data_IF_587363305195
#
_entry.id   IF_587363305195
#
_cell.length_a   1.000
_cell.length_b   1.000
_cell.length_c   1.000
_cell.angle_alpha   90.00
_cell.angle_beta   90.00
_cell.angle_gamma   90.00
#
_symmetry.space_group_name_H-M   'P 1'
#
loop_
_entity.id
_entity.type
_entity.pdbx_description
1 polymer ?
#
# COMPACT_ATOMS: atom_id res chain seq x y z
N UNK A 1 10.59 -34.08 -30.76
CA UNK A 1 11.27 -33.49 -29.27
C UNK A 1 11.11 -31.94 -29.21
N UNK A 2 10.78 -31.41 -29.08
CA UNK A 2 11.02 -30.38 -28.05
C UNK A 2 9.81 -29.85 -27.06
N UNK A 3 10.18 -30.46 -25.88
CA UNK A 3 9.08 -29.68 -24.71
C UNK A 3 9.08 -28.36 -24.58
N UNK A 4 9.05 -27.08 -24.83
CA UNK A 4 8.92 -26.30 -24.12
C UNK A 4 8.48 -26.11 -23.10
N UNK A 5 9.23 -26.12 -21.56
CA UNK A 5 8.91 -26.05 -20.37
C UNK A 5 8.05 -25.03 -20.27
N UNK A 6 6.49 -24.84 -20.30
CA UNK A 6 6.05 -23.81 -19.74
C UNK A 6 6.35 -23.40 -18.23
N UNK A 7 6.73 -22.56 -17.72
CA UNK A 7 6.96 -22.10 -16.60
C UNK A 7 5.96 -21.59 -15.70
N UNK A 8 5.66 -23.10 -14.87
CA UNK A 8 4.64 -22.63 -13.92
C UNK A 8 4.75 -21.15 -13.43
N UNK A 9 4.51 -20.16 -13.60
CA UNK A 9 4.48 -18.62 -12.64
C UNK A 9 4.16 -19.17 -11.26
N UNK A 10 4.65 -18.94 -10.77
CA UNK A 10 4.19 -19.02 -9.13
C UNK A 10 3.16 -18.24 -8.82
N UNK A 11 2.17 -19.04 -8.91
CA UNK A 11 0.67 -17.43 -8.84
C UNK A 11 0.70 -17.11 -7.63
N UNK A 12 0.46 -15.61 -7.74
CA UNK A 12 0.87 -14.54 -7.38
C UNK A 12 -0.56 -14.97 -6.18
N UNK A 13 -0.39 -15.65 -4.77
CA UNK A 13 -1.07 -16.07 -3.99
C UNK A 13 -2.20 -14.91 -3.81
N UNK A 14 -2.12 -13.48 -3.72
CA UNK A 14 -2.65 -12.12 -3.13
C UNK A 14 -3.71 -11.76 -4.25
N UNK A 15 -3.63 -12.16 -5.79
CA UNK A 15 -4.54 -11.91 -6.95
C UNK A 15 -5.53 -12.41 -6.40
N UNK A 16 -6.73 -11.87 -6.70
CA UNK A 16 -8.08 -12.35 -6.15
C UNK A 16 -8.46 -13.09 -8.02
N UNK A 17 -9.01 -14.17 -8.12
CA UNK A 17 -9.43 -14.80 -9.46
C UNK A 17 -10.99 -14.40 -9.06
N UNK A 18 -11.40 -14.73 -10.74
CA UNK A 18 -13.09 -14.31 -10.60
C UNK A 18 -13.93 -14.80 -9.82
N UNK A 19 -13.90 -16.32 -9.33
CA UNK A 19 -14.52 -17.39 -8.61
C UNK A 19 -13.58 -18.04 -7.75
N UNK A 20 -13.94 -17.61 -6.70
CA UNK A 20 -12.99 -18.42 -5.33
C UNK A 20 -14.34 -19.47 -5.05
N UNK A 21 -14.62 -20.60 -5.04
CA UNK A 21 -15.04 -21.91 -4.53
C UNK A 21 -14.92 -22.65 -3.21
N UNK A 22 -14.01 -21.84 -2.83
CA UNK A 22 -13.65 -21.97 -1.27
C UNK A 22 -14.85 -21.64 -0.41
N UNK A 23 -14.71 -22.56 0.84
CA UNK A 23 -15.98 -22.49 2.31
C UNK A 23 -15.79 -21.32 2.35
N UNK A 24 -17.07 -20.64 2.94
CA UNK A 24 -16.51 -19.73 3.71
C UNK A 24 -16.56 -20.12 4.91
N UNK A 25 -16.02 -19.65 5.95
CA UNK A 25 -15.85 -19.40 6.82
C UNK A 25 -16.93 -18.85 8.18
N UNK A 26 -17.13 -19.92 9.18
CA UNK A 26 -18.13 -19.84 9.63
C UNK A 26 -17.96 -19.81 11.78
N UNK A 27 -18.84 -18.92 12.19
CA UNK A 27 -18.44 -19.09 13.66
C UNK A 27 -17.26 -19.15 14.25
N UNK A 28 -16.91 -19.09 14.75
CA UNK A 28 -15.51 -19.12 16.12
C UNK A 28 -14.11 -19.04 15.09
N UNK A 29 -14.23 -19.27 13.35
CA UNK A 29 -12.83 -19.28 12.45
C UNK A 29 -13.15 -17.68 12.40
N UNK A 30 -14.49 -17.34 11.88
CA UNK A 30 -14.88 -15.86 11.24
C UNK A 30 -14.21 -14.95 12.28
N UNK A 31 -14.52 -14.75 13.93
CA UNK A 31 -13.90 -13.85 14.78
C UNK A 31 -12.43 -14.09 14.72
N UNK A 32 -11.68 -15.35 14.68
CA UNK A 32 -10.54 -15.50 14.68
C UNK A 32 -9.68 -14.56 13.60
N UNK A 33 -10.60 -14.71 12.18
CA UNK A 33 -9.79 -14.08 11.31
C UNK A 33 -9.91 -12.68 11.31
N UNK A 34 -11.40 -11.68 11.79
CA UNK A 34 -11.42 -10.85 12.15
C UNK A 34 -10.32 -9.96 12.71
N UNK A 35 -10.36 -10.52 14.05
CA UNK A 35 -9.47 -10.26 15.13
C UNK A 35 -7.94 -10.13 14.54
N UNK A 36 -7.14 -11.43 13.73
CA UNK A 36 -6.10 -10.75 13.05
C UNK A 36 -6.11 -9.85 11.86
N UNK A 37 -7.08 -9.92 11.36
CA UNK A 37 -6.79 -8.86 10.27
C UNK A 37 -7.02 -7.72 10.86
N UNK A 38 -7.45 -7.54 11.79
CA UNK A 38 -7.73 -6.01 12.62
C UNK A 38 -6.40 -5.74 13.11
N UNK A 39 -5.52 -6.96 14.01
CA UNK A 39 -3.90 -6.18 14.62
C UNK A 39 -2.73 -6.40 13.54
N UNK A 40 -3.50 -7.07 12.06
CA UNK A 40 -2.36 -6.49 10.82
C UNK A 40 -2.77 -5.25 10.52
N UNK A 41 -3.75 -5.17 9.80
CA UNK A 41 -4.23 -3.36 9.61
C UNK A 41 -3.78 -2.53 10.53
N UNK A 42 -3.64 -2.52 11.90
CA UNK A 42 -3.06 -1.15 12.60
C UNK A 42 -1.71 -1.73 12.60
N UNK A 43 -0.86 -2.60 12.44
CA UNK A 43 0.20 -2.77 12.32
C UNK A 43 0.55 -2.03 10.80
N UNK A 44 -0.22 -2.13 9.70
CA UNK A 44 0.02 -1.23 8.44
C UNK A 44 0.03 -0.15 8.71
N UNK A 45 -0.97 0.75 9.07
CA UNK A 45 -1.52 1.79 9.11
C UNK A 45 -0.11 2.77 10.34
N UNK A 46 0.65 1.88 11.20
CA UNK A 46 1.21 2.85 12.22
C UNK A 46 2.47 2.50 12.00
N UNK A 47 2.88 1.30 11.86
CA UNK A 47 4.46 0.60 11.95
C UNK A 47 5.29 0.34 11.13
N UNK A 48 4.55 -0.35 9.85
CA UNK A 48 4.85 -1.21 8.95
C UNK A 48 4.35 -0.88 7.84
N UNK A 49 4.67 -0.03 6.76
CA UNK A 49 4.39 0.84 5.62
C UNK A 49 4.99 -0.59 4.22
N UNK A 50 5.10 -1.73 4.37
CA UNK A 50 5.41 -2.74 3.87
C UNK A 50 3.95 -3.93 3.62
N UNK A 51 3.30 -3.70 4.80
CA UNK A 51 2.29 -4.84 5.10
C UNK A 51 0.62 -3.81 4.39
N UNK A 52 0.42 -2.63 4.24
CA UNK A 52 -0.78 -2.50 3.11
C UNK A 52 -0.96 -3.30 1.98
N UNK A 53 0.01 -3.20 1.08
CA UNK A 53 -0.48 -4.32 0.08
C UNK A 53 -0.84 -5.44 0.44
N UNK A 54 -0.75 -6.09 1.23
CA UNK A 54 -1.38 -7.28 2.05
C UNK A 54 -2.61 -7.48 2.71
N UNK A 55 -2.68 -5.96 3.90
CA UNK A 55 -3.99 -6.15 4.56
C UNK A 55 -5.27 -5.77 3.74
N UNK A 56 -5.14 -5.12 2.55
CA UNK A 56 -6.31 -4.36 1.83
C UNK A 56 -7.11 -5.40 1.24
N UNK A 57 -6.84 -6.46 0.32
CA UNK A 57 -7.47 -7.37 0.64
C UNK A 57 -8.08 -8.68 1.29
N UNK A 58 -7.19 -8.27 2.22
CA UNK A 58 -7.77 -9.31 3.75
C UNK A 58 -8.70 -8.55 4.33
N UNK A 59 -8.84 -6.92 4.71
CA UNK A 59 -10.04 -6.49 5.06
C UNK A 59 -10.90 -6.33 3.97
N UNK A 60 -10.76 -6.20 2.70
CA UNK A 60 -12.20 -6.63 2.37
C UNK A 60 -13.33 -7.36 2.30
N UNK A 61 -12.56 -8.44 2.45
CA UNK A 61 -12.97 -10.03 2.79
C UNK A 61 -14.05 -10.07 4.18
N UNK A 62 -13.37 -9.49 5.35
CA UNK A 62 -13.98 -9.48 6.75
C UNK A 62 -15.45 -9.92 7.01
N UNK A 63 -16.09 -9.31 5.64
CA UNK A 63 -17.56 -9.43 6.05
C UNK A 63 -17.92 -10.91 5.85
N UNK A 64 -17.17 -11.53 4.89
CA UNK A 64 -17.49 -13.14 4.19
C UNK A 64 -16.26 -13.22 3.72
N UNK A 65 -15.60 -14.16 4.90
CA UNK A 65 -14.38 -14.34 4.75
C UNK A 65 -14.54 -15.93 4.15
N UNK A 66 -13.44 -16.34 3.20
CA UNK A 66 -13.23 -17.81 2.41
C UNK A 66 -11.92 -18.15 3.29
N UNK A 67 -11.84 -19.94 3.20
CA UNK A 67 -10.51 -20.59 3.31
C UNK A 67 -9.17 -20.33 3.09
N UNK A 68 -9.53 -19.71 1.48
CA UNK A 68 -8.30 -19.57 0.87
C UNK A 68 -7.83 -18.07 1.52
N UNK A 69 -8.61 -17.28 2.33
CA UNK A 69 -8.13 -15.73 2.58
C UNK A 69 -7.89 -15.91 4.15
N UNK A 70 -7.89 -17.02 5.18
CA UNK A 70 -7.38 -17.53 5.92
C UNK A 70 -6.51 -17.86 5.69
N UNK A 71 -5.86 -18.78 4.27
CA UNK A 71 -4.51 -19.24 3.94
C UNK A 71 -3.55 -18.09 3.94
N UNK A 72 -4.24 -17.23 3.20
CA UNK A 72 -3.27 -15.78 3.04
C UNK A 72 -3.35 -14.90 4.16
N UNK A 73 -3.77 -14.65 4.94
CA UNK A 73 -3.85 -14.27 6.12
C UNK A 73 -2.98 -15.36 7.07
N UNK A 74 -2.44 -16.60 7.21
CA UNK A 74 -1.33 -17.17 7.31
C UNK A 74 -0.42 -16.67 7.29
N UNK A 75 -0.10 -16.46 5.74
CA UNK A 75 0.93 -16.01 4.60
C UNK A 75 1.35 -14.91 5.45
N UNK A 76 0.87 -14.10 5.26
CA UNK A 76 1.04 -12.44 6.09
C UNK A 76 1.75 -12.18 7.48
N UNK A 77 0.58 -13.17 8.52
CA UNK A 77 1.23 -13.69 9.52
C UNK A 77 2.82 -14.06 9.78
N UNK A 78 3.05 -15.07 8.34
CA UNK A 78 4.58 -15.49 8.14
C UNK A 78 5.44 -14.78 8.00
N UNK A 79 4.65 -14.03 7.25
CA UNK A 79 5.89 -12.73 6.94
C UNK A 79 6.22 -11.83 7.82
N UNK A 80 5.15 -11.64 8.71
CA UNK A 80 5.43 -10.70 9.78
C UNK A 80 6.68 -10.85 11.04
N UNK A 81 6.14 -12.07 11.13
CA UNK A 81 7.00 -12.94 12.21
C UNK A 81 8.42 -13.29 11.48
N UNK A 82 8.85 -13.19 10.16
CA UNK A 82 10.31 -13.21 9.54
C UNK A 82 11.06 -12.23 9.57
N UNK A 83 9.97 -11.03 9.83
CA UNK A 83 10.30 -9.46 9.50
C UNK A 83 10.14 -8.64 10.61
N UNK A 84 10.30 -9.59 12.02
CA UNK A 84 10.27 -8.64 12.92
C UNK A 84 11.66 -7.75 13.30
N UNK A 85 12.83 -8.28 12.71
CA UNK A 85 13.69 -7.48 13.05
C UNK A 85 14.14 -6.49 11.87
N UNK A 86 13.27 -6.24 10.56
CA UNK A 86 13.09 -5.04 10.25
C UNK A 86 12.72 -4.11 10.57
N UNK A 87 13.50 -2.75 10.63
CA UNK A 87 12.71 -1.38 11.08
C UNK A 87 12.85 -0.36 10.22
N UNK A 88 11.94 0.49 10.84
CA UNK A 88 12.60 1.60 10.00
C UNK A 88 12.77 2.74 10.71
N UNK A 89 14.50 2.84 10.01
CA UNK A 89 15.25 3.95 10.60
C UNK A 89 15.05 5.07 10.79
N UNK A 90 14.63 6.01 11.76
CA UNK A 90 14.36 7.44 11.31
C UNK A 90 16.13 8.17 11.67
N UNK A 91 16.14 8.85 10.95
CA UNK A 91 17.49 10.05 10.95
C UNK A 91 17.42 11.35 11.22
N UNK A 92 17.88 11.64 12.05
CA UNK A 92 17.96 13.22 12.94
C UNK A 92 18.41 13.96 12.16
N UNK A 93 18.14 14.61 11.02
CA UNK A 93 19.18 15.52 10.66
C UNK A 93 19.54 15.59 8.68
N UNK A 94 18.51 15.37 8.21
CA UNK A 94 19.01 14.93 6.99
C UNK A 94 18.13 16.09 6.17
N UNK A 95 18.51 17.15 6.14
CA UNK A 95 17.88 18.08 4.70
C UNK A 95 19.06 17.76 3.81
N UNK A 96 18.86 15.91 3.88
CA UNK A 96 20.03 16.37 2.59
C UNK A 96 19.32 15.97 1.26
N UNK A 97 18.93 17.08 0.47
CA UNK A 97 18.30 17.17 -0.62
C UNK A 97 17.84 18.82 -1.03
N UNK A 98 18.04 19.80 -0.46
CA UNK A 98 17.88 20.93 -0.99
C UNK A 98 19.59 21.65 -1.38
N UNK A 99 20.53 21.26 -1.45
CA UNK A 99 21.70 21.44 -1.72
C UNK A 99 21.08 21.75 -3.54
N UNK A 100 20.01 21.34 -4.42
CA UNK A 100 19.91 21.88 -5.20
C UNK A 100 19.78 23.19 -5.41
N UNK A 101 20.42 24.32 -5.24
CA UNK A 101 20.98 25.51 -5.40
C UNK A 101 20.89 26.65 -4.27
N UNK A 102 20.66 26.38 -3.02
CA UNK A 102 20.70 27.11 -1.71
C UNK A 102 21.96 27.52 -1.31
N UNK A 103 22.95 27.79 -2.04
CA UNK A 103 24.12 28.47 -0.73
C UNK A 103 23.41 29.45 0.17
N UNK A 104 22.70 29.15 0.93
CA UNK A 104 21.97 30.23 1.92
C UNK A 104 21.81 29.57 2.76
N UNK A 105 22.11 30.10 4.10
CA UNK A 105 21.15 28.65 5.51
C UNK A 105 20.28 29.48 5.73
N UNK A 106 19.24 28.39 6.33
CA UNK A 106 18.92 28.25 7.51
C UNK A 106 18.45 26.73 7.83
N UNK A 107 19.32 26.82 9.21
CA UNK A 107 19.22 25.53 9.61
C UNK A 107 17.63 25.27 10.73
N UNK A 108 16.79 25.07 10.07
CA UNK A 108 15.48 24.98 10.91
C UNK A 108 14.04 24.51 10.28
N UNK A 109 14.29 24.51 8.93
CA UNK A 109 13.25 24.07 8.01
C UNK A 109 13.05 22.66 8.76
N UNK A 110 11.66 22.42 8.38
CA UNK A 110 11.18 20.86 8.34
C UNK A 110 10.52 20.46 6.86
N UNK A 111 11.44 19.84 5.78
CA UNK A 111 10.96 19.47 4.58
C UNK A 111 9.81 18.46 4.70
N UNK A 112 8.98 18.62 4.25
CA UNK A 112 7.42 17.26 3.82
C UNK A 112 7.98 17.02 2.29
N UNK A 113 8.29 16.17 1.76
CA UNK A 113 8.31 15.79 0.45
C UNK A 113 6.97 14.21 0.48
N UNK A 114 6.14 14.61 -0.34
CA UNK A 114 5.50 13.53 -0.66
C UNK A 114 5.44 12.81 -2.68
N UNK A 115 5.75 11.86 -2.44
CA UNK A 115 5.57 11.13 -3.73
C UNK A 115 4.15 10.23 -3.63
N UNK A 116 3.24 9.89 -5.23
CA UNK A 116 2.31 9.98 -5.48
C UNK A 116 2.72 8.79 -6.85
N UNK A 117 1.57 7.49 -6.55
CA UNK A 117 1.87 6.68 -7.82
C UNK A 117 0.94 6.44 -7.98
N UNK A 118 0.11 5.63 -8.97
CA UNK A 118 -1.18 4.94 -9.26
C UNK A 118 -0.97 3.65 -10.85
N UNK A 119 -1.38 2.29 -9.97
CA UNK A 119 -1.16 1.04 -11.04
C UNK A 119 -2.66 1.19 -11.27
N UNK A 120 -2.74 0.79 -12.90
CA UNK A 120 -4.06 0.83 -13.39
C UNK A 120 -4.52 -0.62 -13.53
N UNK A 121 -5.64 -0.87 -13.49
CA UNK A 121 -6.22 -2.41 -13.53
C UNK A 121 -5.30 -3.59 -13.40
N UNK A 122 -5.01 -3.76 -11.92
CA UNK A 122 -3.76 -5.02 -11.69
C UNK A 122 -4.81 -6.38 -11.34
N UNK A 123 -6.04 -5.68 -11.78
CA UNK A 123 -6.94 -7.24 -10.67
C UNK A 123 -8.45 -7.41 -11.25
N UNK A 124 -9.07 -8.13 -11.13
CA UNK A 124 -10.32 -8.78 -11.83
C UNK A 124 -11.46 -7.42 -11.64
N UNK A 125 -11.44 -6.87 -10.51
CA UNK A 125 -12.08 -5.17 -10.50
C UNK A 125 -11.82 -4.51 -11.65
N UNK A 126 -10.99 -4.67 -12.23
CA UNK A 126 -10.83 -3.18 -13.15
C UNK A 126 -10.37 -2.01 -12.36
N UNK A 127 -9.97 -1.60 -11.35
CA UNK A 127 -9.93 -0.96 -10.51
C UNK A 127 -8.31 -0.41 -10.22
N UNK A 128 -7.95 0.83 -10.14
CA UNK A 128 -6.60 1.30 -10.21
C UNK A 128 -6.48 1.08 -8.42
N UNK A 129 -4.94 1.14 -8.52
CA UNK A 129 -4.81 1.40 -7.01
C UNK A 129 -3.62 2.37 -7.09
N UNK A 130 -3.52 3.05 -6.02
CA UNK A 130 -2.96 3.94 -5.76
C UNK A 130 -1.99 3.88 -4.18
N UNK A 131 -0.87 4.74 -4.19
CA UNK A 131 -0.07 4.37 -3.67
C UNK A 131 0.82 5.93 -2.99
N UNK A 132 0.89 5.99 -1.81
CA UNK A 132 1.53 7.68 -1.73
C UNK A 132 2.63 7.07 -0.50
N UNK A 133 3.67 7.96 -0.87
CA UNK A 133 5.20 7.74 0.30
C UNK A 133 5.00 9.73 0.73
N UNK A 134 4.94 9.98 2.15
CA UNK A 134 5.06 10.67 2.55
C UNK A 134 6.33 10.94 3.04
N UNK A 135 7.68 11.43 3.22
CA UNK A 135 8.49 11.79 3.88
C UNK A 135 8.62 13.06 4.56
N UNK A 136 9.08 13.07 5.69
CA UNK A 136 9.87 14.39 6.55
C UNK A 136 11.61 13.96 6.80
N UNK A 137 11.58 15.01 6.44
CA UNK A 137 13.53 15.43 6.56
C UNK A 137 14.28 14.35 6.10
N UNK A 138 13.31 13.57 4.84
CA UNK A 138 13.77 12.20 4.27
C UNK A 138 13.46 10.98 5.06
N UNK A 139 12.70 11.04 6.61
CA UNK A 139 12.48 10.01 6.81
C UNK A 139 10.88 9.90 6.44
N UNK A 140 10.84 8.35 5.87
CA UNK A 140 9.55 7.89 5.31
C UNK A 140 8.39 8.19 7.21
N UNK A 141 7.69 8.53 7.25
CA UNK A 141 6.71 8.63 7.91
C UNK A 141 5.20 8.19 8.14
N UNK A 142 5.08 7.84 6.52
CA UNK A 142 3.19 7.60 6.14
C UNK A 142 3.29 6.90 4.89
N UNK A 143 2.70 5.86 4.61
CA UNK A 143 2.88 5.08 3.36
C UNK A 143 1.62 4.68 3.08
N UNK A 144 -0.01 5.24 2.86
CA UNK A 144 -1.00 4.52 2.61
C UNK A 144 -1.46 4.16 1.10
N UNK A 145 -2.26 3.39 1.01
CA UNK A 145 -2.08 2.55 0.02
C UNK A 145 -4.00 2.76 -0.36
N UNK A 146 -4.19 2.85 -1.36
CA UNK A 146 -6.01 2.77 -1.65
C UNK A 146 -6.20 2.39 -3.08
N UNK A 147 -7.32 1.25 -2.53
CA UNK A 147 -8.00 1.00 -3.35
C UNK A 147 -8.89 1.85 -4.86
N UNK A 148 -9.18 2.19 -5.98
CA UNK A 148 -9.98 3.59 -6.55
C UNK A 148 -11.14 3.22 -6.38
N UNK A 149 -12.29 4.25 -6.05
CA UNK A 149 -13.90 3.97 -6.48
C UNK A 149 -14.22 3.90 -7.58
N UNK A 150 -13.19 4.38 -8.66
CA UNK A 150 -13.72 4.83 -10.10
C UNK A 150 -12.76 3.59 -10.69
N UNK A 151 -13.32 3.51 -11.86
CA UNK A 151 -12.59 2.61 -12.70
C UNK A 151 -12.14 3.53 -13.89
N UNK A 152 -10.45 3.08 -13.78
CA UNK A 152 -9.90 3.92 -14.80
C UNK A 152 -9.73 3.35 -15.80
N UNK A 153 -9.56 3.86 -17.23
CA UNK A 153 -9.27 3.22 -18.38
C UNK A 153 -8.07 4.13 -18.92
N UNK A 154 -7.13 4.47 -18.36
CA UNK A 154 -5.72 4.56 -18.81
C UNK A 154 -4.92 5.23 -17.48
N UNK A 155 -3.55 5.18 -17.68
CA UNK A 155 -2.49 5.36 -16.49
C UNK A 155 -2.60 6.50 -16.23
N UNK A 156 -2.83 7.68 -17.28
CA UNK A 156 -2.83 9.22 -16.80
C UNK A 156 -4.11 9.31 -15.54
N UNK A 157 -5.27 8.68 -16.18
CA UNK A 157 -6.36 8.85 -15.88
C UNK A 157 -6.64 8.23 -13.90
N UNK A 158 -5.74 7.77 -13.47
CA UNK A 158 -5.76 6.61 -12.52
C UNK A 158 -4.88 7.45 -11.44
N UNK A 159 -3.39 8.08 -12.01
CA UNK A 159 -2.69 9.50 -11.87
C UNK A 159 -3.14 10.42 -10.77
N UNK A 160 -4.23 10.88 -12.01
CA UNK A 160 -4.99 12.21 -11.62
C UNK A 160 -5.86 12.04 -10.43
N UNK A 161 -6.95 10.86 -10.41
CA UNK A 161 -7.57 10.39 -9.56
C UNK A 161 -7.50 9.61 -7.92
N UNK A 162 -5.91 9.32 -7.82
CA UNK A 162 -5.01 8.93 -7.08
C UNK A 162 -5.39 9.85 -5.73
N UNK A 163 -5.54 11.14 -6.21
CA UNK A 163 -5.00 12.12 -5.18
C UNK A 163 -5.60 13.67 -5.91
N UNK A 164 -6.73 14.29 -5.98
CA UNK A 164 -6.48 16.14 -6.56
C UNK A 164 -6.00 16.83 -5.15
N UNK A 165 -5.79 16.46 -4.01
CA UNK A 165 -4.73 17.21 -2.98
C UNK A 165 -3.33 17.43 -3.45
N UNK A 166 -2.47 16.62 -3.87
CA UNK A 166 -1.57 16.64 -4.43
C UNK A 166 -1.36 17.81 -5.62
N UNK A 167 -2.47 17.45 -6.44
CA UNK A 167 -2.29 18.59 -7.16
C UNK A 167 -2.72 19.97 -6.49
N UNK A 168 -3.27 20.02 -5.65
CA UNK A 168 -3.25 21.37 -4.53
C UNK A 168 -2.15 22.16 -4.22
N UNK A 169 -1.60 21.22 -3.88
CA UNK A 169 0.02 21.13 -3.38
C UNK A 169 1.10 21.73 -4.11
N UNK A 170 0.54 21.66 -5.34
CA UNK A 170 1.58 22.04 -6.86
C UNK A 170 1.03 23.00 -7.28
N UNK A 171 0.33 23.62 -7.21
CA UNK A 171 0.28 25.46 -6.86
C UNK A 171 0.15 26.19 -6.19
N UNK A 172 1.85 26.78 -5.72
CA UNK A 172 2.04 27.74 -4.73
C UNK A 172 1.76 29.51 -5.40
N UNK A 173 0.69 29.15 -5.84
CA UNK A 173 0.12 30.80 -6.52
C UNK A 173 -1.12 30.61 -6.45
N UNK A 174 -1.72 32.15 -5.34
CA UNK A 174 -3.16 32.38 -4.93
C UNK A 174 -3.76 31.74 -3.93
N UNK A 175 -3.04 32.43 -2.77
CA UNK A 175 -3.46 32.60 -1.39
C UNK A 175 -2.58 33.73 -0.90
N UNK A 176 -2.76 35.12 -1.16
CA UNK A 176 -2.41 36.20 -0.27
C UNK A 176 -3.91 36.52 0.41
N UNK A 177 -3.71 36.39 1.79
CA UNK A 177 -4.67 37.42 2.29
C UNK A 177 -3.67 38.82 2.89
#
# INVERSE_FOLDING_TARGET
MDMAQTAISKEDKFQETAEDTSPILSGPMKTRYESRVGSINWAANNTRPDLPFAANPLESKASQPAQRDFTKLIHCLGYVSKTLDQNLGYRRGNNRGNNRGNKGGNKGGVIIETFSDASVAPDADVKSTSGMATYVNGNLVKGPRKKQNNITRSTAVAVIQDNPWCMLVAEPRLFSV
#
